data_IF_148113099598
#
_entry.id   IF_148113099598
#
_cell.length_a   1.000
_cell.length_b   1.000
_cell.length_c   1.000
_cell.angle_alpha   90.00
_cell.angle_beta   90.00
_cell.angle_gamma   90.00
#
_symmetry.space_group_name_H-M   'P 1'
#
loop_
_entity.id
_entity.type
_entity.pdbx_description
1 polymer ?
#
# COMPACT_ATOMS: atom_id res chain seq x y z
N UNK A 1 -42.52 18.96 -34.99
CA UNK A 1 -41.67 19.39 -34.53
C UNK A 1 -40.37 18.85 -35.73
N UNK A 2 -39.42 19.62 -36.20
CA UNK A 2 -38.67 19.63 -37.33
C UNK A 2 -37.81 18.36 -37.42
N UNK A 3 -37.27 18.06 -38.25
CA UNK A 3 -36.35 16.03 -38.37
C UNK A 3 -34.96 16.99 -37.49
N UNK A 4 -34.72 17.99 -37.63
CA UNK A 4 -33.25 18.42 -36.82
C UNK A 4 -33.57 18.38 -35.31
N UNK A 5 -35.04 19.28 -34.82
CA UNK A 5 -35.28 19.44 -33.31
C UNK A 5 -35.25 17.46 -32.80
N UNK A 6 -35.65 16.71 -33.42
CA UNK A 6 -35.71 15.39 -33.10
C UNK A 6 -34.54 14.63 -33.52
N UNK A 7 -33.75 14.78 -34.16
CA UNK A 7 -32.18 14.48 -34.24
C UNK A 7 -31.48 15.10 -32.86
N UNK A 8 -31.53 15.88 -32.55
CA UNK A 8 -30.87 16.82 -31.66
C UNK A 8 -30.82 16.57 -30.03
N UNK A 9 -32.64 15.86 -29.70
CA UNK A 9 -33.36 15.12 -28.63
C UNK A 9 -32.50 14.02 -28.46
N UNK A 10 -32.09 13.23 -29.82
CA UNK A 10 -31.51 11.83 -29.84
C UNK A 10 -30.26 12.04 -29.83
N UNK A 11 -29.20 13.09 -29.81
CA UNK A 11 -27.93 13.33 -29.67
C UNK A 11 -27.90 13.73 -27.63
N UNK A 12 -28.68 14.84 -27.49
CA UNK A 12 -28.37 14.83 -26.47
C UNK A 12 -29.18 13.51 -24.68
N UNK A 13 -29.76 12.83 -25.64
CA UNK A 13 -30.20 11.34 -24.76
C UNK A 13 -28.70 10.71 -25.05
N UNK A 14 -28.36 10.52 -25.86
CA UNK A 14 -27.15 9.50 -25.86
C UNK A 14 -26.02 10.19 -25.52
N UNK A 15 -25.84 11.56 -25.55
CA UNK A 15 -24.47 12.19 -24.85
C UNK A 15 -24.94 11.88 -23.15
N UNK A 16 -25.99 12.04 -22.74
CA UNK A 16 -26.08 11.67 -21.30
C UNK A 16 -26.36 10.48 -20.95
N UNK A 17 -26.42 9.60 -21.54
CA UNK A 17 -26.03 8.05 -21.44
C UNK A 17 -24.27 7.68 -21.45
N UNK A 18 -23.22 8.70 -22.82
CA UNK A 18 -22.41 8.37 -22.58
C UNK A 18 -21.82 8.98 -21.18
N UNK A 19 -22.18 10.16 -20.65
CA UNK A 19 -21.96 10.80 -19.84
C UNK A 19 -22.18 9.42 -18.20
N UNK A 20 -23.38 9.30 -18.16
CA UNK A 20 -23.45 7.84 -16.73
C UNK A 20 -22.64 6.64 -17.30
N UNK A 21 -22.07 6.19 -18.29
CA UNK A 21 -21.74 4.98 -18.80
C UNK A 21 -20.03 5.55 -18.12
N UNK A 22 -19.17 6.78 -19.07
CA UNK A 22 -18.13 7.11 -17.93
C UNK A 22 -17.73 7.59 -16.42
N UNK A 23 -19.04 7.76 -15.99
CA UNK A 23 -19.06 7.52 -14.63
C UNK A 23 -19.02 6.63 -14.34
N UNK A 24 -19.53 5.72 -14.51
CA UNK A 24 -19.83 3.85 -14.76
C UNK A 24 -18.76 2.89 -14.52
N UNK A 25 -18.08 3.54 -15.44
CA UNK A 25 -16.31 3.00 -15.53
C UNK A 25 -15.47 3.45 -14.52
N UNK A 26 -15.22 4.90 -14.70
CA UNK A 26 -14.65 5.43 -13.76
C UNK A 26 -14.88 4.50 -12.30
N UNK A 27 -15.96 4.97 -11.68
CA UNK A 27 -16.45 3.74 -10.21
C UNK A 27 -15.64 2.83 -10.60
N UNK A 28 -15.75 2.28 -11.46
CA UNK A 28 -15.48 0.32 -11.40
C UNK A 28 -13.88 0.36 -11.35
N UNK A 29 -13.28 1.02 -12.21
CA UNK A 29 -11.78 1.44 -12.65
C UNK A 29 -11.50 1.62 -10.79
N UNK A 30 -12.26 2.73 -10.31
CA UNK A 30 -11.70 3.02 -9.03
C UNK A 30 -11.51 2.03 -7.42
N UNK A 31 -12.61 1.15 -7.69
CA UNK A 31 -13.08 -0.13 -7.20
C UNK A 31 -11.73 -0.75 -7.31
N UNK A 32 -11.12 -1.16 -8.51
CA UNK A 32 -10.51 -1.95 -9.22
C UNK A 32 -9.00 -1.98 -8.31
N UNK A 33 -8.47 -0.73 -8.30
CA UNK A 33 -7.52 -0.29 -7.91
C UNK A 33 -7.34 -0.02 -6.56
N UNK A 34 -8.63 0.25 -5.93
CA UNK A 34 -8.58 0.05 -4.52
C UNK A 34 -8.10 -0.85 -3.80
N UNK A 35 -9.08 -2.18 -4.02
CA UNK A 35 -8.70 -3.50 -3.85
C UNK A 35 -7.26 -4.31 -4.08
N UNK A 36 -6.78 -3.57 -5.60
CA UNK A 36 -5.61 -4.10 -5.80
C UNK A 36 -4.51 -3.50 -4.38
N UNK A 37 -5.09 -1.95 -4.01
CA UNK A 37 -3.89 -1.31 -3.01
C UNK A 37 -4.41 -1.82 -1.92
N UNK A 38 -5.37 -2.62 -1.47
CA UNK A 38 -5.79 -3.20 -0.03
C UNK A 38 -4.69 -4.51 -0.20
N UNK A 39 -4.64 -5.19 -1.37
CA UNK A 39 -4.07 -6.77 -1.41
C UNK A 39 -2.16 -6.50 -1.27
N UNK A 40 -2.09 -5.57 -2.44
CA UNK A 40 -0.14 -5.16 -1.61
C UNK A 40 -0.33 -4.82 -0.41
N UNK A 41 -1.10 -3.96 0.12
CA UNK A 41 -0.67 -3.76 1.85
C UNK A 41 -0.59 -4.61 2.67
N UNK A 42 -1.67 -6.02 2.33
CA UNK A 42 -1.91 -7.01 2.93
C UNK A 42 -0.69 -7.75 2.74
N UNK A 43 -0.09 -8.31 1.57
CA UNK A 43 1.11 -8.80 1.05
C UNK A 43 2.46 -7.99 1.45
N UNK A 44 2.94 -6.95 1.66
CA UNK A 44 3.71 -6.02 2.28
C UNK A 44 3.75 -6.22 3.43
N UNK A 45 2.49 -6.46 4.45
CA UNK A 45 2.21 -6.75 6.06
C UNK A 45 3.48 -7.97 6.04
N UNK A 46 2.48 -9.05 5.11
CA UNK A 46 2.75 -10.17 5.38
C UNK A 46 3.71 -10.60 5.24
N UNK A 47 4.71 -9.98 4.25
CA UNK A 47 6.12 -10.51 3.74
C UNK A 47 7.00 -9.51 4.57
N UNK A 48 7.25 -8.56 5.00
CA UNK A 48 7.78 -8.03 6.42
C UNK A 48 7.39 -8.81 7.87
N UNK A 49 6.19 -9.27 8.35
CA UNK A 49 6.27 -10.30 8.84
C UNK A 49 6.82 -11.44 9.46
N UNK A 50 6.93 -12.06 7.72
CA UNK A 50 7.13 -13.50 6.88
C UNK A 50 9.17 -12.82 7.38
N UNK A 51 9.54 -12.22 7.30
CA UNK A 51 11.04 -11.83 7.25
C UNK A 51 11.56 -11.76 8.60
N UNK A 52 10.83 -10.60 9.32
CA UNK A 52 11.02 -10.86 10.86
C UNK A 52 11.16 -12.12 11.60
N UNK A 53 9.58 -12.74 11.26
CA UNK A 53 10.30 -14.22 11.80
C UNK A 53 11.34 -14.97 11.59
N UNK A 54 11.78 -14.89 10.34
CA UNK A 54 12.85 -15.87 9.94
C UNK A 54 14.16 -15.23 10.28
N UNK A 55 14.50 -14.12 10.21
CA UNK A 55 15.33 -13.47 10.60
C UNK A 55 15.55 -13.79 12.46
N UNK A 56 14.55 -13.63 13.53
CA UNK A 56 14.09 -13.81 15.06
C UNK A 56 14.51 -15.69 14.84
N UNK A 57 14.76 -16.65 14.02
CA UNK A 57 14.66 -17.64 13.89
C UNK A 57 16.13 -18.15 14.01
N UNK A 58 16.74 -17.54 12.82
CA UNK A 58 18.30 -17.54 12.59
C UNK A 58 19.16 -16.96 14.07
N UNK A 59 18.56 -15.75 14.49
CA UNK A 59 19.53 -15.23 15.64
C UNK A 59 19.22 -16.41 16.74
N UNK A 60 18.27 -16.89 16.75
CA UNK A 60 18.10 -18.13 18.39
C UNK A 60 18.76 -18.85 18.70
N UNK A 61 19.46 -19.20 17.33
CA UNK A 61 21.02 -20.46 17.49
C UNK A 61 22.23 -19.37 17.38
N UNK A 62 22.16 -18.70 16.71
CA UNK A 62 23.40 -18.34 15.84
C UNK A 62 23.52 -16.31 16.94
N UNK A 63 24.36 -16.59 17.76
CA UNK A 63 24.96 -15.24 18.46
C UNK A 63 25.68 -14.32 17.81
N UNK A 64 26.41 -14.77 16.45
CA UNK A 64 27.27 -14.26 15.79
C UNK A 64 25.99 -13.35 14.51
N UNK A 65 25.02 -13.79 14.35
CA UNK A 65 23.83 -13.59 13.68
C UNK A 65 23.30 -12.41 14.19
N UNK A 66 22.86 -12.58 15.63
CA UNK A 66 22.39 -11.44 16.89
C UNK A 66 23.04 -11.02 17.08
N UNK A 67 24.40 -10.62 17.07
CA UNK A 67 25.37 -9.49 17.10
C UNK A 67 25.44 -8.62 16.00
N UNK A 68 25.12 -9.05 14.60
CA UNK A 68 24.94 -8.90 13.37
C UNK A 68 23.93 -7.96 13.06
N UNK A 69 22.93 -8.70 13.85
CA UNK A 69 21.58 -7.77 13.59
C UNK A 69 21.12 -6.70 14.69
N UNK A 70 21.66 -6.66 15.62
CA UNK A 70 21.69 -5.83 17.00
C UNK A 70 22.76 -4.30 16.20
N UNK A 71 23.90 -4.55 15.91
CA UNK A 71 24.55 -3.75 15.13
C UNK A 71 24.12 -3.16 13.95
N UNK A 72 23.42 -3.36 12.91
CA UNK A 72 22.43 -3.08 11.73
C UNK A 72 20.96 -2.10 12.56
N UNK A 73 20.16 -2.89 13.90
CA UNK A 73 19.39 -2.04 14.32
C UNK A 73 19.88 -0.76 15.06
N UNK A 74 21.23 -0.78 15.88
CA UNK A 74 21.96 0.32 16.18
C UNK A 74 22.47 1.59 14.98
N UNK A 75 22.50 0.91 13.71
CA UNK A 75 22.55 2.23 12.83
C UNK A 75 21.32 2.59 11.87
N UNK A 76 20.23 1.56 11.48
CA UNK A 76 18.85 1.89 11.10
C UNK A 76 18.18 2.66 12.37
N UNK A 77 17.78 2.31 13.20
CA UNK A 77 17.20 3.20 14.16
C UNK A 77 17.60 4.60 14.39
N UNK A 78 16.81 5.26 14.41
CA UNK A 78 16.39 6.86 14.84
C UNK A 78 15.49 7.09 15.90
N UNK A 79 14.71 6.65 15.83
CA UNK A 79 13.71 6.95 17.11
C UNK A 79 14.04 6.05 18.37
N UNK A 80 13.92 6.77 19.47
CA UNK A 80 14.26 6.26 20.55
C UNK A 80 13.33 5.44 21.01
N UNK A 81 11.87 5.55 20.95
CA UNK A 81 11.47 4.47 21.42
C UNK A 81 11.55 3.50 20.67
N UNK A 82 12.07 2.70 19.49
CA UNK A 82 11.94 1.81 18.49
C UNK A 82 13.74 1.33 18.52
N UNK A 83 14.79 2.37 19.17
CA UNK A 83 15.96 1.54 19.71
C UNK A 83 16.01 0.87 21.62
N UNK A 84 14.97 1.74 22.11
CA UNK A 84 14.94 1.03 23.92
C UNK A 84 14.04 -0.42 23.01
N UNK A 85 13.38 -0.75 22.28
CA UNK A 85 12.93 -1.91 21.52
C UNK A 85 14.08 -3.07 21.86
N UNK A 86 15.42 -2.44 21.28
CA UNK A 86 16.24 -3.28 21.13
C UNK A 86 18.07 -2.99 22.40
N UNK A 87 17.09 -2.51 23.27
CA UNK A 87 18.22 -1.62 24.51
C UNK A 87 19.20 -1.22 23.82
N UNK A 88 19.18 -0.25 22.40
CA UNK A 88 19.92 0.73 22.38
C UNK A 88 20.08 1.82 22.80
N UNK A 89 21.36 2.26 22.37
CA UNK A 89 21.89 3.80 23.42
C UNK A 89 21.39 4.63 22.21
N UNK A 90 21.23 6.32 23.37
CA UNK A 90 20.21 7.04 22.16
C UNK A 90 21.12 8.19 21.02
N UNK A 91 20.55 8.26 20.48
CA UNK A 91 21.56 8.77 19.12
C UNK A 91 21.79 10.30 19.56
N UNK A 92 22.72 10.73 19.77
CA UNK A 92 22.97 12.15 20.02
C UNK A 92 23.16 12.93 18.65
N UNK A 93 21.85 13.62 18.51
CA UNK A 93 21.85 14.68 17.51
C UNK A 93 22.53 15.72 17.05
#
# INVERSE_FOLDING_TARGET
MSVTETLDSKIKAQEEKLKQLKAQRQAALARERAKEKEQARKDDTRRKILIGSCMLKITEDDEQARAKLIAQMDKYLTDERDRKLFNLPLVDH
#
